data_IF_517421771723
#
_entry.id   IF_517421771723
#
_cell.length_a   1.000
_cell.length_b   1.000
_cell.length_c   1.000
_cell.angle_alpha   90.00
_cell.angle_beta   90.00
_cell.angle_gamma   90.00
#
_symmetry.space_group_name_H-M   'P 1'
#
loop_
_entity.id
_entity.type
_entity.pdbx_description
1 polymer ?
#
# COMPACT_ATOMS: atom_id res chain seq x y z
N UNK A 1 10.94 14.72 -14.81
CA UNK A 1 9.31 14.22 -14.19
C UNK A 1 8.57 15.52 -14.12
N UNK A 2 7.03 15.46 -14.69
CA UNK A 2 6.34 16.58 -14.24
C UNK A 2 6.01 17.12 -13.09
N UNK A 3 5.72 18.40 -12.61
CA UNK A 3 5.41 19.46 -11.71
C UNK A 3 4.58 20.28 -11.58
N UNK A 4 3.64 20.02 -12.97
CA UNK A 4 2.18 20.91 -12.92
C UNK A 4 0.90 20.17 -12.50
N UNK A 5 0.34 20.69 -12.09
CA UNK A 5 -1.02 20.47 -11.31
C UNK A 5 -2.35 20.69 -12.06
N UNK A 6 -2.15 21.30 -13.19
CA UNK A 6 -3.18 21.98 -14.21
C UNK A 6 -4.46 21.23 -14.38
N UNK A 7 -4.18 19.67 -14.54
CA UNK A 7 -5.43 19.17 -14.39
C UNK A 7 -5.88 18.78 -13.32
N UNK A 8 -5.60 19.17 -11.99
CA UNK A 8 -6.64 18.89 -10.88
C UNK A 8 -7.34 20.37 -10.45
N UNK A 9 -8.43 19.89 -10.02
CA UNK A 9 -9.09 21.12 -9.17
C UNK A 9 -7.85 22.09 -8.32
N UNK A 10 -8.45 23.23 -8.42
CA UNK A 10 -7.78 24.04 -7.19
C UNK A 10 -7.91 23.19 -5.33
N UNK A 11 -9.11 23.71 -5.67
CA UNK A 11 -9.29 22.48 -3.66
C UNK A 11 -8.22 21.44 -3.82
N UNK A 12 -7.79 20.66 -4.87
CA UNK A 12 -7.17 19.30 -5.06
C UNK A 12 -5.80 19.68 -4.48
N UNK A 13 -5.28 20.68 -5.64
CA UNK A 13 -3.99 21.38 -5.55
C UNK A 13 -3.45 21.52 -4.02
N UNK A 14 -4.50 22.83 -3.47
CA UNK A 14 -4.39 23.31 -2.12
C UNK A 14 -4.18 22.18 -1.02
N UNK A 15 -5.36 21.34 -1.07
CA UNK A 15 -4.71 19.61 -0.33
C UNK A 15 -3.57 19.57 -0.31
N UNK A 16 -3.17 19.03 -1.94
CA UNK A 16 -1.98 18.37 -1.60
C UNK A 16 -0.70 19.30 -1.13
N UNK A 17 -0.75 20.99 -1.13
CA UNK A 17 0.25 21.83 -0.80
C UNK A 17 0.54 21.53 0.92
N UNK A 18 -0.78 21.84 0.93
CA UNK A 18 -1.36 21.32 2.70
C UNK A 18 -0.62 19.94 3.49
N UNK A 19 -0.91 18.95 2.31
CA UNK A 19 -0.19 17.35 2.98
C UNK A 19 1.05 17.51 2.54
N UNK A 20 2.02 18.67 1.56
CA UNK A 20 3.46 18.53 1.64
C UNK A 20 4.16 19.08 2.61
N UNK A 21 3.35 20.38 3.13
CA UNK A 21 3.45 21.31 4.42
C UNK A 21 3.57 20.26 5.99
N UNK A 22 2.59 19.59 5.94
CA UNK A 22 2.44 18.61 7.40
C UNK A 22 3.13 17.81 7.07
N UNK A 23 3.94 16.39 6.16
CA UNK A 23 5.27 16.01 5.77
C UNK A 23 6.24 16.80 6.36
N UNK A 24 6.55 17.57 6.02
CA UNK A 24 8.07 18.68 6.37
C UNK A 24 7.92 19.06 7.88
N UNK A 25 7.01 19.70 8.64
CA UNK A 25 6.91 20.22 9.67
C UNK A 25 6.86 18.62 10.53
N UNK A 26 6.26 17.45 10.62
CA UNK A 26 6.21 16.66 11.04
C UNK A 26 7.87 15.75 10.96
N UNK A 27 8.10 15.71 9.95
CA UNK A 27 9.70 15.19 9.67
C UNK A 27 10.53 16.31 10.31
N UNK A 28 10.61 17.15 10.36
CA UNK A 28 11.76 18.27 10.89
C UNK A 28 11.42 18.32 12.84
N UNK A 29 10.44 18.10 12.62
CA UNK A 29 10.16 17.65 14.71
C UNK A 29 10.46 16.46 15.15
N UNK A 30 10.59 15.30 13.89
CA UNK A 30 10.96 14.28 14.54
C UNK A 30 12.25 13.97 14.12
N UNK A 31 12.98 15.19 13.06
CA UNK A 31 14.38 14.74 13.38
C UNK A 31 15.07 16.13 14.21
N UNK A 32 14.49 17.02 14.91
CA UNK A 32 14.99 18.20 15.24
C UNK A 32 16.00 17.56 16.51
N UNK A 33 16.04 16.91 17.32
CA UNK A 33 16.74 16.26 18.53
C UNK A 33 17.52 15.48 17.67
N UNK A 34 18.91 15.50 17.26
CA UNK A 34 19.65 15.06 16.65
C UNK A 34 20.82 14.79 17.42
N UNK A 35 21.40 13.66 18.02
CA UNK A 35 22.42 13.34 18.51
C UNK A 35 23.54 13.01 17.70
N UNK A 36 22.76 12.35 16.18
CA UNK A 36 23.88 12.10 15.18
C UNK A 36 24.08 12.48 14.10
N UNK A 37 25.36 12.48 13.51
CA UNK A 37 25.90 13.66 12.53
C UNK A 37 24.45 13.30 10.95
N UNK A 38 24.30 11.68 10.63
CA UNK A 38 23.07 11.54 9.67
C UNK A 38 21.92 12.06 10.13
N UNK A 39 21.43 12.14 11.19
CA UNK A 39 20.32 12.72 11.73
C UNK A 39 20.11 14.06 11.26
N UNK A 40 21.35 15.07 11.86
CA UNK A 40 21.56 16.67 11.38
C UNK A 40 21.73 16.57 10.09
N UNK A 41 21.72 15.92 9.24
CA UNK A 41 21.77 15.74 7.18
C UNK A 41 20.66 15.21 6.78
N UNK A 42 19.38 14.43 7.57
CA UNK A 42 18.22 14.59 7.19
C UNK A 42 17.53 15.31 6.44
N UNK A 43 16.84 14.34 5.38
CA UNK A 43 16.65 15.48 4.51
C UNK A 43 15.42 14.27 3.30
N UNK A 44 14.19 15.03 3.31
CA UNK A 44 13.65 14.86 2.47
C UNK A 44 13.86 15.73 0.53
N UNK A 45 14.15 14.05 0.09
CA UNK A 45 14.57 14.86 -1.28
C UNK A 45 13.75 15.40 -2.29
N UNK A 46 12.77 14.50 -2.30
CA UNK A 46 11.45 14.24 -3.72
C UNK A 46 10.17 14.00 -2.57
N UNK A 47 9.09 14.86 -3.34
CA UNK A 47 7.89 14.07 -3.10
C UNK A 47 6.70 14.09 -4.14
N UNK A 48 6.78 12.52 -4.32
CA UNK A 48 6.02 12.32 -5.45
C UNK A 48 4.83 11.82 -5.57
N UNK A 49 3.91 12.85 -5.85
CA UNK A 49 2.24 12.47 -6.45
C UNK A 49 2.43 11.37 -7.49
N UNK A 50 1.59 9.74 -7.13
CA UNK A 50 1.56 8.78 -8.16
C UNK A 50 0.27 8.06 -8.01
N UNK A 51 -0.17 7.18 -8.90
CA UNK A 51 -1.61 6.52 -8.86
C UNK A 51 -2.20 7.71 -9.69
N UNK A 52 -3.92 6.89 -9.46
CA UNK A 52 -4.70 7.96 -10.22
C UNK A 52 -5.18 9.36 -10.28
N UNK A 53 -4.65 9.68 -9.11
CA UNK A 53 -4.84 11.57 -9.32
C UNK A 53 -3.43 11.85 -9.96
N UNK A 54 -2.15 11.28 -10.13
CA UNK A 54 -1.02 11.74 -11.36
C UNK A 54 -1.91 11.28 -12.62
N UNK A 55 -2.44 10.65 -12.97
CA UNK A 55 -2.80 10.43 -14.07
C UNK A 55 -4.19 10.29 -14.62
N UNK A 56 -5.29 11.40 -13.62
CA UNK A 56 -6.29 11.90 -14.18
C UNK A 56 -7.49 11.13 -14.12
N UNK A 57 -6.96 9.76 -13.56
CA UNK A 57 -8.46 8.82 -13.31
C UNK A 57 -8.94 8.88 -11.67
N UNK A 58 -8.82 9.53 -11.07
CA UNK A 58 -8.90 9.35 -9.45
C UNK A 58 -10.93 9.33 -9.39
N UNK A 59 -11.41 8.89 -8.89
CA UNK A 59 -12.97 8.49 -8.37
C UNK A 59 -13.09 9.38 -7.36
N UNK A 60 -13.91 10.41 -7.16
CA UNK A 60 -14.13 11.22 -6.02
C UNK A 60 -16.42 10.90 -5.70
N UNK A 61 -16.55 9.70 -5.32
CA UNK A 61 -18.04 9.58 -5.68
C UNK A 61 -18.25 9.04 -3.69
N UNK A 62 -18.27 9.58 -2.56
CA UNK A 62 -18.28 8.97 -1.56
C UNK A 62 -19.43 8.97 -1.41
N UNK A 63 -20.32 9.48 -1.87
CA UNK A 63 -22.31 9.45 -2.03
C UNK A 63 -22.97 8.27 -2.29
N UNK A 64 -22.04 7.85 -3.40
CA UNK A 64 -23.13 6.52 -3.95
C UNK A 64 -22.57 5.16 -3.60
N UNK A 65 -23.36 4.45 -3.62
CA UNK A 65 -23.68 3.17 -2.66
C UNK A 65 -22.19 2.17 -2.91
N UNK A 66 -21.26 2.50 -3.48
CA UNK A 66 -20.16 2.21 -3.65
C UNK A 66 -19.38 2.76 -3.01
N UNK A 67 -19.53 3.63 -2.44
CA UNK A 67 -18.99 4.81 -1.81
C UNK A 67 -17.32 4.56 -1.84
N UNK A 68 -16.76 4.57 -2.97
CA UNK A 68 -15.71 4.68 -3.71
C UNK A 68 -15.13 6.48 -3.80
N UNK A 69 -13.84 6.35 -2.81
CA UNK A 69 -13.21 7.59 -3.23
C UNK A 69 -11.68 7.26 -3.04
N UNK A 70 -10.47 7.82 -4.27
CA UNK A 70 -8.87 7.72 -4.86
C UNK A 70 -8.63 8.75 -3.79
N UNK A 71 -7.50 7.77 -3.15
CA UNK A 71 -6.38 8.58 -2.01
C UNK A 71 -5.44 8.87 -3.57
N UNK A 72 -4.76 10.36 -1.85
CA UNK A 72 -3.44 10.60 -2.47
C UNK A 72 -2.55 9.24 -2.21
N UNK A 73 -1.58 9.14 -3.29
CA UNK A 73 -1.03 8.32 -3.05
C UNK A 73 0.80 9.19 -3.39
N UNK A 74 1.36 8.69 -2.35
CA UNK A 74 2.93 10.20 -2.10
C UNK A 74 4.22 8.49 -2.06
N UNK A 75 5.35 8.90 -2.84
CA UNK A 75 6.14 8.30 -2.80
C UNK A 75 6.91 9.64 -2.31
N UNK A 76 7.42 9.36 -1.06
CA UNK A 76 8.64 10.05 -0.13
C UNK A 76 10.10 9.54 -0.49
N UNK A 77 10.87 10.50 -1.10
CA UNK A 77 11.85 10.24 -1.21
C UNK A 77 13.47 10.52 -0.27
N UNK A 78 14.20 10.11 0.92
CA UNK A 78 14.98 10.51 1.43
C UNK A 78 16.45 9.94 1.37
N UNK A 79 17.44 10.55 2.05
CA UNK A 79 18.78 10.54 1.39
C UNK A 79 19.53 9.30 2.37
N UNK A 80 18.60 8.62 3.52
CA UNK A 80 19.36 8.09 4.55
C UNK A 80 18.41 6.96 4.71
N UNK A 81 18.71 5.67 4.96
CA UNK A 81 18.38 4.18 4.99
C UNK A 81 17.23 4.10 6.29
N UNK A 82 17.74 4.71 7.47
CA UNK A 82 16.78 4.59 8.62
C UNK A 82 15.72 5.89 9.22
N UNK A 83 15.62 6.61 8.02
CA UNK A 83 14.40 7.49 7.42
C UNK A 83 13.29 7.30 6.96
N UNK A 84 13.20 5.82 6.39
CA UNK A 84 12.25 5.38 6.08
C UNK A 84 11.79 4.23 7.40
N UNK A 85 12.28 4.23 8.62
CA UNK A 85 11.35 3.69 9.25
C UNK A 85 10.34 4.50 10.17
N UNK A 86 8.45 4.14 9.81
CA UNK A 86 7.48 4.88 9.76
C UNK A 86 7.26 5.00 11.06
N UNK A 87 7.89 4.59 12.05
CA UNK A 87 7.56 4.17 13.23
C UNK A 87 8.13 5.37 14.07
N UNK A 88 9.00 5.60 13.72
CA UNK A 88 10.37 6.63 14.54
C UNK A 88 10.17 7.93 13.71
N UNK A 89 9.72 8.35 12.23
CA UNK A 89 9.66 9.56 11.26
C UNK A 89 8.46 9.46 11.42
N UNK A 90 7.38 9.10 10.94
CA UNK A 90 6.28 9.17 9.84
C UNK A 90 5.12 9.04 11.18
N UNK A 91 4.90 8.22 11.77
CA UNK A 91 3.72 8.23 12.51
C UNK A 91 3.04 9.43 12.80
N UNK A 92 3.89 10.38 13.59
CA UNK A 92 3.14 12.05 13.41
C UNK A 92 2.58 12.23 12.79
N UNK A 93 3.00 11.85 11.51
CA UNK A 93 2.27 12.60 10.08
C UNK A 93 1.60 11.94 9.68
N UNK A 94 0.93 10.46 9.39
CA UNK A 94 0.05 9.92 9.71
C UNK A 94 -1.35 10.12 10.61
N UNK A 95 -0.63 10.18 11.61
CA UNK A 95 -1.89 11.41 12.63
C UNK A 95 -2.57 12.19 12.54
N UNK A 96 -1.06 13.32 12.02
CA UNK A 96 -2.21 14.54 11.39
C UNK A 96 -2.86 14.17 10.24
N UNK A 97 -2.43 13.80 9.40
CA UNK A 97 -3.29 13.65 8.30
C UNK A 97 -4.50 13.27 8.71
N UNK A 98 -4.55 12.04 9.39
CA UNK A 98 -5.90 11.33 9.46
C UNK A 98 -6.56 12.19 10.62
N UNK A 99 -6.25 13.02 11.32
CA UNK A 99 -6.91 13.95 12.10
C UNK A 99 -7.54 15.12 11.19
N UNK A 100 -6.93 15.66 10.50
CA UNK A 100 -6.93 16.34 9.41
C UNK A 100 -8.05 15.68 8.28
N UNK A 101 -8.31 14.63 7.74
CA UNK A 101 -9.35 14.27 7.11
C UNK A 101 -11.02 14.16 8.48
N UNK A 102 -10.50 13.50 9.29
CA UNK A 102 -11.15 12.73 10.11
C UNK A 102 -12.19 13.87 10.93
N UNK A 103 -12.08 14.44 11.65
CA UNK A 103 -11.76 15.68 12.66
C UNK A 103 -12.20 16.78 12.11
N UNK A 104 -10.56 17.67 12.02
CA UNK A 104 -11.07 19.04 11.51
C UNK A 104 -11.77 19.28 9.92
N UNK A 105 -11.49 17.83 8.97
CA UNK A 105 -12.16 18.26 7.46
C UNK A 105 -11.21 19.32 6.58
N UNK A 106 -10.18 19.41 7.00
CA UNK A 106 -8.98 20.60 6.68
C UNK A 106 -8.71 19.53 5.11
N UNK A 107 -8.50 18.41 5.05
CA UNK A 107 -8.64 17.29 4.43
C UNK A 107 -9.82 16.45 3.84
N UNK A 108 -9.89 16.46 2.57
CA UNK A 108 -11.34 15.97 2.28
C UNK A 108 -10.74 14.42 1.40
N UNK A 109 -9.70 13.99 0.97
CA UNK A 109 -9.48 13.08 0.39
C UNK A 109 -8.42 12.12 1.06
N UNK A 110 -8.40 11.45 1.39
CA UNK A 110 -7.61 10.18 1.99
C UNK A 110 -6.18 10.62 1.35
N UNK A 111 -5.09 10.02 2.23
CA UNK A 111 -3.43 10.55 2.50
C UNK A 111 -2.73 8.91 2.43
N UNK A 112 -2.24 8.42 1.50
CA UNK A 112 -1.21 7.19 2.03
C UNK A 112 0.24 7.61 1.45
N UNK A 113 1.28 6.94 2.26
CA UNK A 113 2.94 7.70 1.08
C UNK A 113 3.59 6.04 1.77
N UNK A 114 4.09 6.08 1.19
CA UNK A 114 5.41 5.43 1.01
C UNK A 114 7.01 6.17 1.30
N UNK A 115 7.69 5.38 1.87
CA UNK A 115 9.15 6.36 1.97
C UNK A 115 9.95 5.18 1.95
N UNK A 116 11.01 5.91 0.71
CA UNK A 116 12.01 4.62 0.01
C UNK A 116 13.59 6.03 0.25
N UNK A 117 14.81 5.09 0.25
CA UNK A 117 15.71 6.08 -0.28
C UNK A 117 15.90 6.22 -1.52
N UNK A 118 16.64 7.12 -1.83
CA UNK A 118 17.09 7.96 -3.51
C UNK A 118 17.67 6.07 -4.05
N UNK A 119 18.54 5.65 -3.35
CA UNK A 119 19.37 3.84 -3.75
C UNK A 119 18.44 3.26 -4.18
N UNK A 120 17.14 2.89 -3.05
CA UNK A 120 16.23 1.93 -3.17
C UNK A 120 15.42 2.13 -4.19
N UNK A 121 15.25 3.07 -4.83
CA UNK A 121 14.27 3.65 -6.08
C UNK A 121 14.91 3.36 -7.44
N UNK A 122 16.65 4.09 -7.16
CA UNK A 122 17.59 4.13 -7.96
C UNK A 122 17.49 2.23 -8.56
N UNK A 123 17.85 1.44 -7.83
CA UNK A 123 17.71 -0.36 -7.54
C UNK A 123 16.54 0.04 -8.46
N UNK A 124 15.43 0.04 -7.75
CA UNK A 124 14.32 -0.45 -8.29
C UNK A 124 14.15 -0.27 -9.97
N UNK A 125 14.39 1.05 -10.13
CA UNK A 125 14.54 1.47 -11.85
C UNK A 125 15.26 0.25 -12.34
N UNK A 126 16.93 0.58 -12.05
CA UNK A 126 17.74 -0.24 -12.82
C UNK A 126 17.51 -2.21 -12.88
N UNK A 127 16.24 -2.38 -11.96
CA UNK A 127 16.08 -3.74 -11.65
C UNK A 127 14.43 -3.92 -12.52
N UNK A 128 14.21 -3.44 -13.08
CA UNK A 128 12.99 -3.23 -14.01
C UNK A 128 11.48 -3.12 -13.07
N UNK A 129 11.78 -2.62 -11.46
CA UNK A 129 10.68 -2.76 -11.19
C UNK A 129 9.14 -2.00 -11.28
N UNK A 130 7.91 -2.59 -12.25
CA UNK A 130 7.21 -2.02 -12.87
C UNK A 130 6.46 -0.71 -11.40
N UNK A 131 6.49 -1.15 -10.61
CA UNK A 131 5.89 -0.17 -9.51
C UNK A 131 7.14 1.70 -9.88
N UNK A 132 8.10 1.38 -9.85
CA UNK A 132 9.24 2.30 -9.73
C UNK A 132 9.20 2.89 -11.13
N UNK A 133 8.92 2.37 -12.48
CA UNK A 133 9.05 2.28 -13.62
C UNK A 133 7.52 3.50 -13.61
N UNK A 134 6.72 2.96 -13.29
CA UNK A 134 5.20 3.91 -13.24
C UNK A 134 5.34 5.27 -12.77
N UNK A 135 6.32 5.07 -11.47
CA UNK A 135 6.37 6.37 -10.73
C UNK A 135 7.14 7.30 -11.54
N UNK A 136 8.26 6.47 -12.18
CA UNK A 136 9.17 7.70 -12.69
C UNK A 136 8.47 8.09 -13.72
N UNK A 137 7.61 7.29 -14.89
CA UNK A 137 6.92 7.55 -16.14
C UNK A 137 5.69 8.68 -16.07
N UNK A 138 4.63 8.37 -15.04
CA UNK A 138 3.46 8.74 -14.33
C UNK A 138 3.45 10.20 -13.49
N UNK A 139 4.43 10.02 -12.37
CA UNK A 139 4.29 11.02 -11.15
C UNK A 139 4.59 12.43 -11.37
N UNK A 140 3.91 12.77 -10.21
CA UNK A 140 4.60 14.24 -10.90
C UNK A 140 5.25 14.73 -8.97
N UNK A 141 6.27 15.28 -9.39
CA UNK A 141 6.86 15.66 -8.38
C UNK A 141 6.29 17.19 -7.31
N UNK A 142 5.29 16.89 -6.18
CA UNK A 142 5.05 18.30 -5.41
C UNK A 142 6.13 18.69 -5.29
N UNK A 143 7.37 18.18 -4.58
CA UNK A 143 8.37 18.59 -4.26
C UNK A 143 9.60 17.76 -4.73
N UNK A 144 10.68 18.71 -4.96
CA UNK A 144 12.37 17.88 -5.42
C UNK A 144 13.39 19.39 -4.39
N UNK A 145 14.15 18.48 -4.22
CA UNK A 145 15.48 19.54 -3.35
C UNK A 145 16.72 19.63 -4.44
N UNK A 146 16.29 19.35 -5.44
CA UNK A 146 17.29 19.92 -6.41
C UNK A 146 16.64 18.96 -8.06
N UNK A 147 16.49 19.71 -9.46
CA UNK A 147 15.67 19.06 -10.10
C UNK A 147 16.70 17.91 -11.19
N UNK A 148 17.59 17.02 -10.38
CA UNK A 148 17.47 16.00 -11.31
C UNK A 148 16.77 15.06 -11.27
N UNK A 149 16.33 13.98 -12.18
CA UNK A 149 15.68 13.65 -13.13
C UNK A 149 15.79 12.31 -12.09
N UNK A 150 14.88 11.30 -12.08
CA UNK A 150 15.26 9.53 -11.82
C UNK A 150 15.97 9.27 -12.52
N UNK A 151 16.99 7.88 -12.78
CA UNK A 151 17.44 7.22 -13.91
C UNK A 151 16.36 6.87 -15.07
N UNK A 152 16.61 6.36 -15.66
CA UNK A 152 16.35 6.22 -16.73
C UNK A 152 15.72 4.56 -16.72
N UNK A 153 14.69 3.98 -16.64
CA UNK A 153 14.36 2.61 -16.36
C UNK A 153 14.65 1.48 -16.91
N UNK A 154 15.32 0.44 -16.61
CA UNK A 154 15.45 -0.60 -17.11
C UNK A 154 14.35 -1.53 -17.15
N UNK A 155 14.06 -1.92 -18.00
CA UNK A 155 12.77 -3.29 -18.41
C UNK A 155 13.08 -4.01 -18.18
N UNK A 156 12.50 -5.34 -17.44
CA UNK A 156 12.75 -6.65 -17.43
C UNK A 156 12.61 -6.95 -19.10
N UNK A 157 13.49 -7.94 -19.43
CA UNK A 157 13.58 -8.72 -20.45
C UNK A 157 12.10 -9.90 -20.41
N UNK A 158 11.21 -10.46 -21.55
CA UNK A 158 10.44 -11.20 -21.05
C UNK A 158 10.59 -12.11 -20.27
N UNK A 159 11.96 -13.11 -20.33
CA UNK A 159 12.27 -14.10 -19.84
C UNK A 159 12.19 -13.94 -17.92
N UNK A 160 13.23 -12.66 -17.89
CA UNK A 160 13.19 -12.23 -16.59
C UNK A 160 12.01 -12.27 -15.68
N UNK A 161 11.36 -11.34 -16.45
CA UNK A 161 9.81 -10.94 -16.08
C UNK A 161 9.29 -12.66 -15.41
N UNK A 162 8.93 -13.24 -16.29
CA UNK A 162 8.50 -14.36 -16.02
C UNK A 162 8.89 -15.35 -14.92
N UNK A 163 10.15 -15.19 -14.99
CA UNK A 163 10.98 -16.47 -13.63
C UNK A 163 10.32 -15.11 -12.46
N UNK A 164 10.71 -13.77 -12.36
CA UNK A 164 10.49 -13.49 -11.19
C UNK A 164 8.85 -13.39 -10.92
N UNK A 165 7.83 -13.78 -11.79
CA UNK A 165 6.98 -13.99 -11.52
C UNK A 165 6.34 -15.19 -10.70
N UNK A 166 7.12 -16.19 -11.46
CA UNK A 166 6.59 -17.28 -10.68
C UNK A 166 6.91 -17.39 -9.75
N UNK A 167 8.26 -16.74 -9.66
CA UNK A 167 8.88 -17.41 -8.28
C UNK A 167 8.28 -16.34 -7.01
N UNK A 168 7.86 -15.22 -7.08
CA UNK A 168 6.75 -14.54 -6.01
C UNK A 168 5.29 -15.59 -6.39
N UNK A 169 4.75 -16.17 -7.21
CA UNK A 169 3.86 -16.58 -7.03
C UNK A 169 3.94 -17.93 -5.97
N UNK A 170 4.69 -18.84 -6.33
CA UNK A 170 5.29 -20.04 -5.77
C UNK A 170 5.63 -20.02 -4.33
N UNK A 171 6.29 -18.91 -3.68
CA UNK A 171 6.55 -18.35 -2.40
C UNK A 171 5.13 -17.90 -1.66
N UNK A 172 4.64 -16.68 -2.35
CA UNK A 172 3.51 -16.50 -1.67
C UNK A 172 1.93 -16.50 -1.40
N UNK A 173 1.71 -17.18 -2.43
CA UNK A 173 0.35 -18.00 -2.63
C UNK A 173 0.00 -18.87 -1.50
N UNK A 174 1.34 -19.98 -2.03
CA UNK A 174 1.25 -20.94 -0.60
C UNK A 174 1.31 -20.63 0.49
N UNK A 175 1.79 -19.92 1.07
CA UNK A 175 1.88 -19.19 2.56
C UNK A 175 0.51 -18.29 2.49
N UNK A 176 0.02 -17.77 2.00
CA UNK A 176 -1.31 -17.41 2.30
C UNK A 176 -2.00 -18.77 2.50
N UNK A 177 -2.58 -19.53 1.79
CA UNK A 177 -2.84 -20.77 1.77
C UNK A 177 -2.88 -21.35 3.14
N UNK A 178 -1.71 -21.78 3.77
CA UNK A 178 -1.37 -22.47 4.67
C UNK A 178 -1.63 -21.66 6.45
N UNK A 179 -1.54 -20.13 6.03
CA UNK A 179 -2.33 -18.95 7.09
C UNK A 179 -3.85 -18.98 7.12
N UNK A 180 -4.00 -19.13 6.17
CA UNK A 180 -5.88 -19.65 5.75
C UNK A 180 -6.04 -20.97 6.30
N UNK A 181 -5.52 -21.86 6.40
CA UNK A 181 -5.69 -23.26 6.88
C UNK A 181 -5.74 -22.97 8.30
N UNK A 182 -4.30 -22.60 8.74
CA UNK A 182 -4.33 -22.77 10.00
C UNK A 182 -5.08 -21.36 10.61
N UNK A 183 -5.29 -20.80 10.67
CA UNK A 183 -6.18 -19.98 10.95
C UNK A 183 -7.87 -20.70 11.31
N UNK A 184 -8.41 -20.71 10.15
CA UNK A 184 -9.63 -21.86 10.57
C UNK A 184 -9.78 -22.87 11.30
N UNK A 185 -8.43 -23.74 11.23
CA UNK A 185 -7.75 -24.36 12.63
C UNK A 185 -8.16 -23.83 14.00
N UNK A 186 -7.34 -22.96 14.47
CA UNK A 186 -7.56 -21.87 15.10
C UNK A 186 -8.65 -21.68 16.25
N UNK A 187 -9.94 -21.71 14.83
CA UNK A 187 -11.45 -21.00 15.17
C UNK A 187 -11.99 -22.47 15.66
N UNK A 188 -11.53 -23.52 14.69
CA UNK A 188 -12.40 -24.71 15.07
C UNK A 188 -11.72 -25.29 16.71
N UNK A 189 -10.76 -24.95 17.08
CA UNK A 189 -10.26 -25.03 18.46
C UNK A 189 -10.84 -23.64 19.01
N UNK A 190 -11.13 -22.71 19.11
CA UNK A 190 -12.03 -21.70 20.16
C UNK A 190 -10.59 -20.91 20.37
N UNK A 191 -9.35 -20.57 19.17
CA UNK A 191 -8.65 -20.10 19.68
C UNK A 191 -8.79 -18.65 19.06
N UNK A 192 -9.75 -17.74 19.41
CA UNK A 192 -10.41 -16.71 18.84
C UNK A 192 -9.00 -15.67 17.71
N UNK A 193 -8.02 -15.11 19.01
CA UNK A 193 -7.09 -14.20 18.44
C UNK A 193 -5.81 -14.85 17.64
N UNK A 194 -6.00 -15.91 18.01
CA UNK A 194 -4.89 -16.38 17.01
C UNK A 194 -5.57 -16.97 15.52
N UNK A 195 -6.43 -17.30 15.41
CA UNK A 195 -7.36 -17.25 14.20
C UNK A 195 -7.59 -15.91 13.26
N UNK A 196 -8.41 -14.38 14.18
CA UNK A 196 -7.56 -13.48 14.12
C UNK A 196 -6.59 -13.21 12.95
N UNK A 197 -5.26 -13.44 13.99
CA UNK A 197 -4.14 -13.18 13.44
C UNK A 197 -3.44 -13.74 12.21
N UNK A 198 -3.79 -15.26 12.47
CA UNK A 198 -3.54 -16.16 11.10
C UNK A 198 -4.32 -15.85 9.96
N UNK A 199 -5.43 -14.99 9.72
CA UNK A 199 -6.44 -14.32 8.60
C UNK A 199 -5.66 -13.25 8.35
N UNK A 200 -5.55 -11.91 9.43
CA UNK A 200 -4.88 -11.28 9.04
C UNK A 200 -3.26 -11.41 7.99
N UNK A 201 -2.71 -12.37 8.52
CA UNK A 201 -1.19 -12.93 7.99
C UNK A 201 -1.61 -13.46 6.56
N UNK A 202 -2.81 -14.32 6.49
CA UNK A 202 -3.51 -15.14 5.09
C UNK A 202 -3.51 -13.39 4.04
N UNK A 203 -4.22 -12.62 4.66
CA UNK A 203 -5.19 -11.63 4.08
C UNK A 203 -3.25 -10.93 3.43
N UNK A 204 -2.93 -10.57 3.85
CA UNK A 204 -0.98 -9.75 4.20
C UNK A 204 -0.33 -10.43 2.67
N UNK A 205 -0.51 -11.88 3.23
CA UNK A 205 0.03 -12.65 2.21
C UNK A 205 -0.46 -12.86 0.86
N UNK A 206 -1.66 -12.61 0.27
CA UNK A 206 -2.02 -12.88 -0.85
C UNK A 206 -2.35 -11.24 -1.40
N UNK A 207 -2.17 -9.65 -0.72
CA UNK A 207 -1.86 -9.09 -1.05
C UNK A 207 -0.52 -8.77 -1.85
N UNK A 208 0.24 -9.21 -0.84
CA UNK A 208 1.96 -9.26 -1.28
C UNK A 208 1.93 -10.46 -2.51
N UNK A 209 1.34 -11.08 -2.82
CA UNK A 209 1.61 -12.24 -4.30
C UNK A 209 0.74 -11.18 -5.34
N UNK A 210 -0.37 -11.10 -5.25
CA UNK A 210 -0.71 -10.02 -6.41
C UNK A 210 0.38 -8.70 -6.87
N UNK A 211 0.94 -8.24 -5.79
CA UNK A 211 1.49 -6.85 -5.81
C UNK A 211 2.92 -6.99 -6.20
N UNK A 212 3.60 -8.11 -6.00
CA UNK A 212 4.70 -8.85 -6.59
C UNK A 212 4.87 -9.36 -7.72
N UNK A 213 3.74 -10.36 -8.27
CA UNK A 213 3.84 -10.67 -9.36
C UNK A 213 3.29 -9.78 -10.47
N UNK A 214 2.62 -8.67 -9.90
CA UNK A 214 1.97 -8.01 -10.97
C UNK A 214 2.75 -6.75 -11.29
N UNK A 215 3.57 -6.25 -10.23
CA UNK A 215 4.46 -5.01 -10.16
C UNK A 215 5.80 -5.34 -10.03
N UNK A 216 6.07 -6.56 -9.33
CA UNK A 216 7.39 -6.60 -8.89
C UNK A 216 8.01 -5.71 -7.30
N UNK A 217 6.91 -5.45 -6.92
CA UNK A 217 7.19 -4.68 -5.90
C UNK A 217 5.88 -4.77 -4.69
N UNK A 218 6.14 -4.76 -3.51
CA UNK A 218 5.42 -4.95 -2.22
C UNK A 218 5.51 -4.09 -1.40
N UNK A 219 4.78 -3.03 -0.48
CA UNK A 219 5.43 -2.05 0.34
C UNK A 219 5.57 -2.56 1.27
N UNK A 220 6.67 -2.45 2.09
CA UNK A 220 6.75 -3.64 3.34
C UNK A 220 6.01 -2.82 4.80
N UNK A 221 4.83 -3.42 4.76
CA UNK A 221 3.83 -2.92 5.95
C UNK A 221 2.79 -3.96 5.87
N UNK A 222 2.64 -3.65 7.53
CA UNK A 222 0.98 -4.71 7.74
C UNK A 222 0.14 -4.18 7.62
N UNK A 223 -0.19 -2.93 7.23
CA UNK A 223 -1.28 -2.15 7.25
C UNK A 223 -2.53 -2.97 6.12
N UNK A 224 -3.23 -4.05 6.47
CA UNK A 224 -3.88 -4.09 5.56
C UNK A 224 -5.08 -3.16 4.48
N UNK A 225 -5.23 -2.14 4.68
CA UNK A 225 -5.88 -0.90 4.18
C UNK A 225 -4.62 -0.56 3.11
N UNK A 226 -3.91 0.02 3.56
CA UNK A 226 -2.91 0.27 2.45
C UNK A 226 -2.57 -0.93 1.41
N UNK A 227 -2.27 -2.27 1.51
CA UNK A 227 -1.88 -3.42 0.42
C UNK A 227 -3.30 -3.34 -0.19
N UNK A 228 -4.70 -3.56 0.42
CA UNK A 228 -5.93 -3.65 -0.21
C UNK A 228 -5.91 -2.29 -1.24
N UNK A 229 -5.65 -1.26 -1.28
CA UNK A 229 -5.82 -0.18 -1.83
C UNK A 229 -5.02 -0.18 -2.81
N UNK A 230 -3.83 -0.58 -2.71
CA UNK A 230 -2.23 -1.33 -3.84
C UNK A 230 -2.82 -2.11 -5.01
N UNK A 231 -3.40 -3.35 -4.27
CA UNK A 231 -4.11 -4.75 -4.95
C UNK A 231 -5.46 -3.82 -5.41
N UNK A 232 -6.19 -3.33 -5.24
CA UNK A 232 -7.67 -2.99 -5.74
C UNK A 232 -7.21 -2.01 -7.03
N UNK A 233 -6.23 -1.49 -7.65
CA UNK A 233 -5.62 -0.77 -8.53
C UNK A 233 -4.85 -1.86 -9.32
N UNK A 234 -4.26 -2.75 -9.14
CA UNK A 234 -3.92 -3.64 -10.35
C UNK A 234 -4.97 -4.14 -10.91
N UNK A 235 -6.25 -5.12 -10.41
CA UNK A 235 -7.08 -5.64 -10.74
C UNK A 235 -8.23 -5.39 -9.65
N UNK A 236 -9.46 -4.67 -10.62
CA UNK A 236 -11.00 -4.37 -9.83
C UNK A 236 -11.32 -5.41 -9.27
N UNK A 237 -11.64 -6.83 -9.69
CA UNK A 237 -12.18 -8.14 -9.54
C UNK A 237 -11.66 -7.99 -8.01
N UNK A 238 -10.67 -7.48 -7.02
CA UNK A 238 -9.99 -7.05 -5.41
C UNK A 238 -11.19 -6.66 -4.83
N UNK A 239 -11.86 -5.35 -5.53
CA UNK A 239 -13.22 -4.83 -4.73
C UNK A 239 -14.00 -5.57 -4.17
N UNK A 240 -14.59 -6.56 -4.69
CA UNK A 240 -15.69 -7.19 -4.75
C UNK A 240 -15.79 -8.08 -3.53
N UNK A 241 -14.07 -8.45 -3.63
CA UNK A 241 -13.95 -9.38 -2.74
C UNK A 241 -14.78 -8.88 -1.01
N UNK A 242 -14.36 -7.94 -0.97
CA UNK A 242 -14.87 -6.70 0.35
C UNK A 242 -16.00 -6.22 0.48
N UNK A 243 -17.15 -6.65 0.60
CA UNK A 243 -18.44 -5.91 1.02
C UNK A 243 -18.09 -4.90 2.20
N UNK A 244 -18.65 -3.77 1.46
CA UNK A 244 -18.75 -2.25 1.76
C UNK A 244 -20.12 -1.61 2.17
N UNK A 245 -21.03 -2.56 1.79
CA UNK A 245 -22.46 -1.87 1.66
C UNK A 245 -22.81 -1.38 3.46
N UNK A 246 -22.77 -2.48 4.26
CA UNK A 246 -23.40 -2.87 5.77
C UNK A 246 -21.81 -1.85 6.36
N UNK A 247 -22.50 -1.55 7.67
CA UNK A 247 -21.68 -1.30 8.80
C UNK A 247 -21.44 -1.96 9.01
N UNK A 248 -21.92 -3.47 9.18
CA UNK A 248 -21.52 -4.62 9.66
C UNK A 248 -20.20 -5.18 9.03
N UNK A 249 -20.36 -5.15 7.75
CA UNK A 249 -19.01 -5.67 6.89
C UNK A 249 -17.70 -4.96 6.76
N UNK A 250 -18.00 -3.66 6.52
CA UNK A 250 -17.02 -2.74 7.25
C UNK A 250 -16.32 -2.50 8.67
N UNK A 251 -17.22 -2.55 9.66
CA UNK A 251 -16.48 -3.44 10.84
C UNK A 251 -16.18 -4.91 11.20
N UNK A 252 -16.45 -5.61 10.31
CA UNK A 252 -15.21 -7.21 10.33
C UNK A 252 -13.87 -6.66 9.48
N UNK A 253 -14.42 -5.99 8.48
CA UNK A 253 -12.91 -6.10 7.98
C UNK A 253 -11.71 -4.98 9.26
N UNK A 254 -12.43 -4.23 9.71
CA UNK A 254 -11.27 -3.09 10.71
C UNK A 254 -11.56 -4.06 11.90
N UNK A 255 -11.68 -5.17 12.02
CA UNK A 255 -11.58 -6.07 13.14
C UNK A 255 -10.25 -6.74 12.67
N UNK A 256 -10.33 -7.48 11.40
CA UNK A 256 -8.96 -7.73 10.28
C UNK A 256 -8.15 -7.01 10.83
N UNK A 257 -8.03 -5.90 10.32
CA UNK A 257 -6.81 -5.05 10.31
C UNK A 257 -6.32 -4.91 11.32
N UNK A 258 -6.94 -4.62 12.41
CA UNK A 258 -6.64 -4.41 13.97
C UNK A 258 -6.09 -5.80 14.67
N UNK A 259 -6.10 -7.02 13.99
CA UNK A 259 -6.24 -8.03 14.67
C UNK A 259 -4.00 -8.14 14.54
N UNK A 260 -3.33 -7.78 13.66
CA UNK A 260 -1.71 -7.65 13.68
C UNK A 260 -1.60 -7.68 15.32
N UNK A 261 -2.12 -6.04 15.42
CA UNK A 261 -1.24 -5.53 17.18
C UNK A 261 -2.32 -6.03 17.85
N UNK A 262 -4.08 -5.80 17.95
CA UNK A 262 -4.80 -6.13 19.47
C UNK A 262 -4.83 -7.29 19.66
N UNK A 263 -4.88 -8.74 18.74
CA UNK A 263 -5.19 -9.84 19.03
C UNK A 263 -4.11 -10.57 19.79
N UNK A 264 -3.12 -9.77 19.29
CA UNK A 264 -1.47 -10.35 20.41
C UNK A 264 -1.48 -9.69 21.72
N UNK A 265 -1.59 -7.97 21.52
CA UNK A 265 -0.98 -7.23 22.43
C UNK A 265 -2.42 -6.66 23.60
N UNK A 266 -3.64 -6.76 23.47
CA UNK A 266 -4.74 -6.45 23.66
C UNK A 266 -5.63 -6.93 24.25
N UNK A 267 -5.95 -6.85 25.63
CA UNK A 267 -6.81 -8.02 26.20
C UNK A 267 -8.18 -7.37 26.08
N UNK A 268 -8.32 -6.45 25.42
CA UNK A 268 -9.55 -5.80 25.25
C UNK A 268 -10.20 -6.15 23.66
N UNK A 269 -9.33 -6.72 22.98
CA UNK A 269 -9.69 -6.93 21.43
C UNK A 269 -10.99 -7.95 21.30
N UNK A 270 -11.97 -8.22 21.15
CA UNK A 270 -12.89 -9.29 20.66
C UNK A 270 -13.90 -9.51 19.36
N UNK A 271 -13.71 -10.77 19.12
CA UNK A 271 -13.75 -11.03 17.94
C UNK A 271 -14.96 -12.51 18.27
N UNK A 272 -16.31 -12.20 17.34
CA UNK A 272 -16.88 -13.46 17.66
C UNK A 272 -16.53 -14.67 16.24
N UNK A 273 -17.03 -16.00 16.75
CA UNK A 273 -16.89 -16.93 15.82
C UNK A 273 -17.38 -16.70 14.56
N UNK A 274 -18.45 -16.15 14.65
CA UNK A 274 -19.52 -15.71 13.17
C UNK A 274 -18.78 -14.43 12.20
N UNK A 275 -18.22 -13.71 12.98
CA UNK A 275 -17.12 -12.78 12.19
C UNK A 275 -16.17 -13.43 11.57
N UNK A 276 -15.45 -14.48 12.58
CA UNK A 276 -13.69 -14.91 11.98
C UNK A 276 -14.55 -15.80 10.88
N UNK A 277 -15.82 -16.72 11.11
CA UNK A 277 -15.93 -17.92 10.43
C UNK A 277 -16.27 -17.01 8.60
N UNK A 278 -16.98 -16.03 8.64
CA UNK A 278 -17.08 -14.74 7.52
C UNK A 278 -15.73 -14.06 6.91
N UNK A 279 -15.01 -14.01 7.64
CA UNK A 279 -13.51 -13.13 7.69
C UNK A 279 -12.86 -14.14 6.73
N UNK A 280 -12.72 -15.56 7.64
CA UNK A 280 -12.34 -16.96 7.35
C UNK A 280 -13.03 -17.18 5.60
N UNK A 281 -14.14 -16.88 4.86
CA UNK A 281 -14.77 -17.16 4.07
C UNK A 281 -14.17 -15.77 2.69
N UNK A 282 -14.26 -14.72 2.92
CA UNK A 282 -13.46 -13.26 2.54
C UNK A 282 -12.08 -13.76 2.14
N UNK A 283 -11.19 -14.26 3.11
CA UNK A 283 -9.81 -14.06 3.07
C UNK A 283 -9.61 -15.65 1.77
N UNK A 284 -10.60 -16.92 2.01
CA UNK A 284 -10.78 -17.35 1.06
C UNK A 284 -10.68 -17.13 -0.27
N UNK A 285 -12.18 -16.16 -0.45
CA UNK A 285 -12.34 -15.61 -1.69
C UNK A 285 -11.13 -14.92 -2.09
N UNK A 286 -10.56 -13.52 -1.66
CA UNK A 286 -9.07 -13.13 -2.14
C UNK A 286 -7.78 -14.07 -2.59
N UNK A 287 -7.81 -15.33 -2.13
CA UNK A 287 -6.64 -16.66 -2.40
C UNK A 287 -7.28 -16.48 -3.36
N UNK A 288 -8.48 -17.21 -3.99
CA UNK A 288 -8.73 -17.48 -5.19
C UNK A 288 -9.04 -16.74 -6.33
N UNK A 289 -9.15 -15.08 -6.03
CA UNK A 289 -8.99 -14.09 -7.16
C UNK A 289 -7.40 -13.80 -7.06
N UNK A 290 -6.50 -13.56 -5.89
CA UNK A 290 -5.14 -13.55 -6.66
C UNK A 290 -4.56 -14.39 -7.11
N UNK A 291 -5.10 -16.39 -7.12
CA UNK A 291 -4.74 -17.12 -7.93
C UNK A 291 -5.15 -16.88 -8.88
N UNK A 292 -6.42 -16.62 -9.62
CA UNK A 292 -6.73 -16.53 -10.92
C UNK A 292 -5.71 -14.97 -11.33
N UNK A 293 -5.75 -13.84 -10.88
CA UNK A 293 -5.17 -12.33 -11.68
C UNK A 293 -3.61 -12.79 -11.79
N UNK A 294 -2.93 -13.84 -10.80
CA UNK A 294 -1.26 -14.21 -11.16
C UNK A 294 -1.03 -15.12 -12.27
N UNK A 295 -1.85 -15.90 -12.19
CA UNK A 295 -1.96 -16.88 -13.27
C UNK A 295 -2.30 -16.19 -14.66
N UNK A 296 -3.44 -15.31 -15.17
CA UNK A 296 -3.58 -14.91 -16.30
C UNK A 296 -2.27 -13.61 -16.23
N UNK A 297 -1.33 -13.13 -15.58
CA UNK A 297 -0.73 -12.38 -15.69
C UNK A 297 0.89 -13.19 -15.87
N UNK A 298 1.03 -14.39 -15.37
CA UNK A 298 2.00 -15.59 -15.83
C UNK A 298 1.65 -15.95 -17.01
N UNK A 299 0.65 -16.03 -17.32
CA UNK A 299 0.28 -16.92 -19.04
C UNK A 299 0.57 -15.69 -20.26
N UNK A 300 0.03 -14.51 -19.65
CA UNK A 300 0.67 -13.20 -20.70
C UNK A 300 2.10 -13.11 -20.64
N UNK A 301 2.95 -12.90 -19.37
CA UNK A 301 4.55 -12.85 -19.50
C UNK A 301 4.93 -14.32 -20.51
N UNK A 302 4.84 -15.51 -20.39
CA UNK A 302 4.77 -16.58 -20.94
C UNK A 302 4.76 -15.98 -22.98
N UNK A 303 3.56 -15.46 -23.00
CA UNK A 303 3.61 -15.30 -24.50
C UNK A 303 4.24 -14.68 -24.89
N UNK A 304 4.48 -13.11 -24.16
CA UNK A 304 5.39 -12.32 -24.40
C UNK A 304 6.69 -12.65 -24.54
N UNK A 305 7.33 -13.53 -23.65
CA UNK A 305 8.39 -14.23 -23.74
C UNK A 305 8.85 -15.88 -24.98
N UNK A 306 7.43 -16.16 -25.48
CA UNK A 306 7.64 -16.73 -26.32
C UNK A 306 7.79 -15.89 -27.99
N UNK A 307 7.40 -14.80 -28.22
CA UNK A 307 7.58 -14.08 -29.21
C UNK A 307 9.15 -13.04 -29.31
#
# INVERSE_FOLDING_TARGET
MRTDLDHLPLTKQRELERVVQILFEEFESATAIANSQWKKQARILKVILYGSYARGGWVDEPHTAKGYQSDYDLLIIVNHQKLTDRAEFWSSAEDRLNRELAITRTLRTPVNFIVHTLQEVNDGLSQGRYFFIDVARDGIALYQSDPTDLPEPQPKTPDQALAMAREYFEEWLPSGSRKLELGREALARAYPKDAAFLLHQATESYYHCVLLVCSFYAPHTHNLAFLRTQAERIDPRLIDVWPRETKADRARFEKLKEAYVKARYSKHYRITEDELAWLGDRVGALGRVVEMICAERIEALESSAAA
#
